data_IF_594563033372
#
_entry.id   IF_594563033372
#
_cell.length_a   1.000
_cell.length_b   1.000
_cell.length_c   1.000
_cell.angle_alpha   90.00
_cell.angle_beta   90.00
_cell.angle_gamma   90.00
#
_symmetry.space_group_name_H-M   'P 1'
#
loop_
_entity.id
_entity.type
_entity.pdbx_description
1 polymer ?
#
# COMPACT_ATOMS: atom_id res chain seq x y z
N UNK A 1 -20.42 -3.48 -10.27
CA UNK A 1 -19.78 -2.22 -9.66
C UNK A 1 -17.87 -2.78 -9.78
N UNK A 2 -17.32 -1.60 -10.76
CA UNK A 2 -15.98 -2.35 -11.33
C UNK A 2 -15.20 -1.17 -9.94
N UNK A 3 -14.17 -1.92 -9.31
CA UNK A 3 -13.25 -1.22 -8.02
C UNK A 3 -12.15 -0.95 -9.22
N UNK A 4 -11.61 0.62 -9.42
CA UNK A 4 -10.57 0.93 -9.98
C UNK A 4 -9.80 1.64 -8.52
N UNK A 5 -8.82 1.66 -8.19
CA UNK A 5 -7.76 2.00 -7.31
C UNK A 5 -6.60 1.86 -8.01
N UNK A 6 -6.05 3.37 -7.74
CA UNK A 6 -4.51 3.50 -8.25
C UNK A 6 -3.84 4.38 -7.17
N UNK A 7 -2.45 4.01 -7.41
CA UNK A 7 -1.12 4.21 -6.25
C UNK A 7 -0.21 4.72 -6.81
N UNK A 8 0.81 5.14 -6.31
CA UNK A 8 2.18 5.68 -5.91
C UNK A 8 3.11 6.21 -4.78
N UNK A 9 4.27 5.79 -5.22
CA UNK A 9 4.82 5.82 -4.39
C UNK A 9 5.33 7.15 -4.11
N UNK A 10 5.33 7.42 -3.01
CA UNK A 10 6.21 9.35 -2.84
C UNK A 10 7.16 8.84 -2.35
N UNK A 11 7.78 8.30 -1.66
CA UNK A 11 9.18 7.82 -0.78
C UNK A 11 9.36 6.58 -0.13
N UNK A 12 10.66 7.01 0.23
CA UNK A 12 10.81 5.89 1.05
C UNK A 12 11.82 6.21 2.34
N UNK A 13 11.18 6.20 3.58
CA UNK A 13 11.58 6.40 4.55
C UNK A 13 12.17 5.26 5.10
N UNK A 14 13.78 5.31 5.39
CA UNK A 14 14.13 4.41 5.97
C UNK A 14 13.89 2.80 4.70
N UNK A 15 13.56 1.90 5.54
CA UNK A 15 12.56 0.97 5.31
C UNK A 15 11.33 0.90 4.78
N UNK A 16 10.54 1.92 5.53
CA UNK A 16 9.07 2.36 5.03
C UNK A 16 8.60 2.86 4.07
N UNK A 17 7.87 2.11 3.06
CA UNK A 17 7.18 3.13 2.23
C UNK A 17 6.06 4.04 1.84
N UNK A 18 5.86 5.25 1.45
CA UNK A 18 4.97 5.94 1.95
C UNK A 18 4.20 5.86 0.22
N UNK A 19 2.91 5.55 0.37
CA UNK A 19 2.23 5.78 -0.57
C UNK A 19 1.06 6.35 -0.96
N UNK A 20 0.73 7.40 -2.07
CA UNK A 20 -0.53 8.11 -2.19
C UNK A 20 -1.64 7.22 -3.51
N UNK A 21 -2.53 7.02 -2.48
CA UNK A 21 -3.93 6.25 -3.33
C UNK A 21 -5.16 6.62 -3.67
N UNK A 22 -6.49 5.95 -4.36
CA UNK A 22 -7.52 6.87 -4.22
C UNK A 22 -8.32 5.83 -5.75
N UNK A 23 -9.34 6.70 -6.11
CA UNK A 23 -10.22 6.19 -7.41
C UNK A 23 -9.02 6.44 -8.51
N UNK A 24 -9.25 5.68 -9.47
CA UNK A 24 -8.79 5.73 -10.71
C UNK A 24 -9.64 7.25 -11.36
N UNK A 25 -8.64 8.03 -11.95
CA UNK A 25 -9.02 9.08 -12.64
C UNK A 25 -10.02 10.48 -11.70
N UNK A 26 -9.21 10.57 -10.28
CA UNK A 26 -9.21 11.36 -9.27
C UNK A 26 -8.39 11.62 -8.81
N UNK A 27 -7.75 12.80 -7.76
CA UNK A 27 -6.87 13.03 -7.17
C UNK A 27 -6.67 11.77 -6.20
N UNK A 28 -5.30 11.21 -5.93
CA UNK A 28 -4.99 10.69 -4.53
C UNK A 28 -4.48 11.32 -3.80
N UNK A 29 -5.93 11.25 -3.12
CA UNK A 29 -5.92 12.04 -1.90
C UNK A 29 -5.29 11.12 -0.22
N UNK A 30 -5.45 9.90 -0.67
CA UNK A 30 -5.11 9.07 0.44
C UNK A 30 -3.74 8.89 0.39
N UNK A 31 -3.44 8.69 1.99
CA UNK A 31 -2.16 8.27 2.35
C UNK A 31 -1.94 7.15 3.09
N UNK A 32 -0.55 6.21 2.90
CA UNK A 32 -0.76 4.75 3.71
C UNK A 32 1.25 4.96 3.43
N UNK A 33 1.32 4.07 4.42
CA UNK A 33 2.88 3.77 4.97
C UNK A 33 2.63 2.15 5.50
N UNK A 34 3.44 1.72 4.32
CA UNK A 34 3.82 -0.13 4.52
C UNK A 34 5.88 -0.24 4.84
N UNK A 35 5.46 -1.07 5.36
CA UNK A 35 7.49 -2.11 5.72
C UNK A 35 7.07 -3.12 5.32
N UNK A 36 7.64 -3.50 4.28
CA UNK A 36 7.47 -4.66 3.89
C UNK A 36 9.03 -5.72 3.74
N UNK A 37 9.89 -5.08 4.04
CA UNK A 37 11.11 -5.20 4.53
C UNK A 37 10.75 -6.29 5.93
N UNK A 38 10.63 -5.70 6.54
CA UNK A 38 9.82 -5.89 7.96
C UNK A 38 8.76 -6.98 8.19
N UNK A 39 7.44 -6.95 7.22
CA UNK A 39 6.60 -8.39 7.30
C UNK A 39 7.46 -9.05 6.12
N UNK A 40 8.97 -8.85 5.08
CA UNK A 40 9.46 -10.23 4.86
C UNK A 40 10.37 -10.82 5.77
N UNK A 41 10.66 -10.13 6.60
CA UNK A 41 11.73 -10.64 7.50
C UNK A 41 11.53 -11.13 8.70
N UNK A 42 9.57 -11.13 9.31
CA UNK A 42 9.18 -11.92 10.45
C UNK A 42 9.14 -10.72 11.43
N UNK A 43 9.85 -9.37 11.51
CA UNK A 43 9.63 -8.85 12.06
C UNK A 43 8.56 -8.03 12.74
N UNK A 44 7.15 -7.94 11.47
CA UNK A 44 6.10 -7.92 11.45
C UNK A 44 5.62 -9.37 11.67
N UNK A 45 4.94 -9.68 12.37
CA UNK A 45 3.90 -10.91 12.06
C UNK A 45 3.01 -10.90 11.48
N UNK A 46 2.93 -12.35 11.09
CA UNK A 46 1.40 -12.18 10.36
C UNK A 46 0.13 -12.48 11.00
N UNK A 47 0.11 -12.19 12.25
CA UNK A 47 -1.10 -12.27 12.78
C UNK A 47 -1.58 -10.54 13.49
N UNK A 48 -0.55 -9.72 12.77
CA UNK A 48 -0.41 -8.36 13.31
C UNK A 48 -1.58 -8.00 12.21
N UNK A 49 -2.65 -7.19 13.43
CA UNK A 49 -3.89 -6.32 12.24
C UNK A 49 -3.03 -5.94 11.00
N UNK A 50 -4.47 -5.55 10.05
CA UNK A 50 -3.89 -4.76 8.99
C UNK A 50 -3.64 -3.71 9.13
N UNK A 51 -4.64 -3.13 9.92
CA UNK A 51 -4.37 -1.67 10.05
C UNK A 51 -2.47 -1.02 10.50
N UNK A 52 -2.46 -1.85 11.64
CA UNK A 52 -1.02 -1.72 11.83
C UNK A 52 0.03 -2.45 10.39
N UNK A 53 -0.37 -3.28 9.66
CA UNK A 53 0.62 -3.50 8.62
C UNK A 53 0.61 -2.03 7.47
N UNK A 54 -0.57 -1.73 7.23
CA UNK A 54 -0.73 -0.50 6.23
C UNK A 54 -1.65 0.55 7.10
N UNK A 55 -0.57 1.78 7.81
CA UNK A 55 -0.69 2.56 8.49
C UNK A 55 -1.54 3.89 7.14
N UNK A 56 -2.65 4.10 7.32
CA UNK A 56 -3.19 5.50 7.36
C UNK A 56 -2.59 6.40 7.89
N UNK A 57 -2.14 7.51 6.83
CA UNK A 57 -1.56 8.28 7.61
C UNK A 57 -2.39 9.70 7.72
N UNK A 58 -3.61 10.14 6.75
CA UNK A 58 -4.99 10.62 6.63
C UNK A 58 -5.67 9.82 6.19
N UNK A 59 -7.00 10.43 7.04
CA UNK A 59 -8.51 9.99 6.74
C UNK A 59 -9.15 10.30 5.74
N UNK A 60 -8.67 10.45 4.41
CA UNK A 60 -8.99 11.08 3.45
C UNK A 60 -9.97 9.85 2.43
N UNK A 61 -9.17 8.77 2.71
CA UNK A 61 -9.49 7.52 1.98
C UNK A 61 -9.69 6.25 3.03
N UNK A 62 -10.41 5.32 2.75
CA UNK A 62 -10.44 3.75 3.57
C UNK A 62 -9.74 3.05 3.99
N UNK A 63 -9.25 2.25 4.80
CA UNK A 63 -8.60 1.33 4.96
C UNK A 63 -8.61 0.02 4.49
N UNK A 64 -9.90 -0.08 3.65
CA UNK A 64 -10.45 -0.99 2.67
C UNK A 64 -9.83 -1.17 1.35
N UNK A 65 -9.53 -0.02 0.55
CA UNK A 65 -8.92 1.03 -0.31
C UNK A 65 -7.42 0.87 -0.51
N UNK A 66 -6.46 1.13 0.78
CA UNK A 66 -5.23 0.84 1.00
C UNK A 66 -4.74 -0.75 1.11
N UNK A 67 -5.86 -1.49 1.95
CA UNK A 67 -5.59 -3.01 1.65
C UNK A 67 -5.67 -3.57 0.22
N UNK A 68 -6.24 -2.92 -0.82
CA UNK A 68 -6.46 -3.29 -2.24
C UNK A 68 -4.92 -3.11 -2.75
N UNK A 69 -4.65 -1.92 -2.38
CA UNK A 69 -3.32 -1.37 -3.19
C UNK A 69 -2.06 -1.92 -2.58
N UNK A 70 -2.23 -2.25 -0.93
CA UNK A 70 -1.27 -2.85 -1.02
C UNK A 70 -1.49 -4.37 -1.38
N UNK A 71 -2.53 -5.67 -1.47
CA UNK A 71 -2.00 -6.56 -1.96
C UNK A 71 -1.17 -6.73 -3.40
N UNK A 72 -1.70 -5.53 -4.49
CA UNK A 72 -0.86 -5.76 -5.35
C UNK A 72 0.28 -5.11 -5.13
N UNK A 73 1.18 -4.41 -4.72
CA UNK A 73 2.55 -3.88 -3.86
C UNK A 73 2.99 -5.08 -3.02
N UNK A 74 2.50 -6.01 -2.43
CA UNK A 74 2.97 -7.33 -1.95
C UNK A 74 3.45 -7.81 -2.60
N UNK A 75 2.75 -7.88 -3.34
CA UNK A 75 2.88 -9.21 -4.63
C UNK A 75 4.15 -9.11 -5.58
N UNK A 76 3.77 -7.76 -5.56
CA UNK A 76 5.13 -7.58 -6.63
C UNK A 76 6.36 -7.04 -6.09
N UNK A 77 6.80 -7.37 -4.73
CA UNK A 77 7.78 -6.86 -4.01
C UNK A 77 7.98 -8.00 -3.61
N UNK A 78 7.04 -9.52 -3.39
CA UNK A 78 7.56 -10.84 -3.35
C UNK A 78 8.24 -11.38 -4.46
N UNK A 79 8.02 -10.79 -5.61
CA UNK A 79 8.64 -11.57 -6.46
C UNK A 79 9.79 -10.78 -7.34
N UNK A 80 10.19 -9.37 -6.66
CA UNK A 80 10.89 -8.49 -7.62
C UNK A 80 12.07 -8.00 -6.16
N UNK A 81 11.57 -8.24 -4.93
CA UNK A 81 12.33 -8.08 -3.72
C UNK A 81 12.20 -6.30 -4.18
N UNK A 82 11.87 -5.50 -4.85
CA UNK A 82 11.57 -3.81 -4.95
C UNK A 82 10.10 -3.50 -4.76
N UNK A 83 10.01 -2.20 -4.34
CA UNK A 83 9.00 -1.76 -4.21
C UNK A 83 7.89 -1.31 -5.41
N UNK A 84 7.00 -1.51 -5.59
CA UNK A 84 6.08 -1.19 -7.07
C UNK A 84 5.84 0.34 -6.96
N UNK A 85 6.51 1.26 -7.67
CA UNK A 85 6.78 2.81 -7.97
C UNK A 85 5.16 3.16 -8.13
N UNK A 86 4.86 2.84 -9.09
CA UNK A 86 3.59 2.84 -9.44
C UNK A 86 2.12 2.09 -9.84
N UNK A 87 0.88 2.05 -9.66
CA UNK A 87 0.29 0.61 -9.84
C UNK A 87 -1.31 0.57 -9.59
N UNK A 88 -2.32 -0.37 -9.87
CA UNK A 88 -3.28 0.07 -10.22
C UNK A 88 -4.22 -1.27 -9.20
N UNK A 89 -4.69 -1.27 -8.65
CA UNK A 89 -6.30 -2.69 -8.90
C UNK A 89 -7.55 -2.16 -9.24
N UNK A 90 -7.63 -3.31 -10.44
CA UNK A 90 -8.91 -3.32 -11.05
C UNK A 90 -9.86 -5.02 -11.24
N UNK A 91 -10.55 -4.62 -10.57
CA UNK A 91 -11.55 -5.91 -10.34
C UNK A 91 -13.14 -5.69 -10.69
#
# INVERSE_FOLDING_TARGET
>A
MAICIEFELVELKGSAAEYRFGSCLNELTGLFEVDLEKLVSGEITWDTPMEQVVILLNNKQSQAMANRAFSKIFKHYKKTGQYLTHGGYYA
#
